data_IF_567081169073
#
_entry.id   IF_567081169073
#
_cell.length_a   1.000
_cell.length_b   1.000
_cell.length_c   1.000
_cell.angle_alpha   90.00
_cell.angle_beta   90.00
_cell.angle_gamma   90.00
#
_symmetry.space_group_name_H-M   'P 1'
#
loop_
_entity.id
_entity.type
_entity.pdbx_description
1 polymer ?
#
# COMPACT_ATOMS: atom_id res chain seq x y z
N UNK A 1 1.80 -33.93 25.01
CA UNK A 1 1.53 -33.33 23.70
C UNK A 1 1.61 -32.39 23.89
N UNK A 2 2.32 -31.22 23.20
CA UNK A 2 2.47 -29.57 23.75
C UNK A 2 0.87 -29.42 22.55
N UNK A 3 0.26 -28.03 24.06
CA UNK A 3 -0.94 -27.42 23.55
C UNK A 3 -0.48 -26.73 22.12
N UNK A 4 -1.45 -26.83 21.05
CA UNK A 4 -1.55 -25.93 20.16
C UNK A 4 -2.31 -24.48 20.77
N UNK A 5 -1.17 -23.66 20.27
CA UNK A 5 -1.33 -22.11 20.30
C UNK A 5 -2.05 -21.43 19.06
N UNK A 6 -3.44 -21.23 19.24
CA UNK A 6 -3.65 -20.64 18.05
C UNK A 6 -3.83 -18.86 18.20
N UNK A 7 -3.16 -18.49 17.10
CA UNK A 7 -3.63 -17.24 16.51
C UNK A 7 -4.89 -16.75 16.35
N UNK A 8 -5.90 -15.95 17.21
CA UNK A 8 -6.75 -15.68 17.19
C UNK A 8 -7.28 -14.72 16.15
N UNK A 9 -8.65 -14.71 15.42
CA UNK A 9 -8.87 -13.93 14.68
C UNK A 9 -9.98 -13.07 15.12
N UNK A 10 -10.44 -11.80 15.64
CA UNK A 10 -11.46 -10.75 15.95
C UNK A 10 -12.21 -10.88 14.50
N UNK A 11 -13.65 -11.41 14.76
CA UNK A 11 -14.24 -11.29 13.65
C UNK A 11 -15.07 -10.11 13.40
N UNK A 12 -15.00 -8.99 14.71
CA UNK A 12 -15.27 -7.65 14.42
C UNK A 12 -14.14 -7.08 13.72
N UNK A 13 -13.08 -7.02 14.38
CA UNK A 13 -12.13 -5.81 13.48
C UNK A 13 -11.36 -6.62 12.42
N UNK A 14 -11.69 -8.02 12.36
CA UNK A 14 -10.79 -8.70 11.42
C UNK A 14 -9.00 -8.50 11.28
N UNK A 15 -8.42 -8.23 12.89
CA UNK A 15 -7.28 -8.43 13.28
C UNK A 15 -7.27 -9.88 13.73
N UNK A 16 -5.81 -10.19 12.81
CA UNK A 16 -5.03 -11.32 13.61
C UNK A 16 -4.61 -11.02 14.84
N UNK A 17 -4.72 -11.38 16.21
CA UNK A 17 -3.88 -11.31 17.23
C UNK A 17 -2.51 -12.02 17.53
N UNK A 18 -1.54 -11.04 16.64
CA UNK A 18 -0.03 -11.77 16.75
C UNK A 18 0.76 -11.38 17.80
N UNK A 19 1.86 -11.94 18.30
CA UNK A 19 2.47 -11.71 19.20
C UNK A 19 3.67 -10.25 18.69
N UNK A 20 3.63 -9.27 19.65
CA UNK A 20 4.55 -8.46 19.01
C UNK A 20 5.99 -8.65 18.00
N UNK A 21 6.18 -9.77 18.70
CA UNK A 21 7.56 -10.32 17.80
C UNK A 21 7.23 -11.72 17.32
N UNK A 22 6.03 -12.05 16.29
CA UNK A 22 6.23 -13.23 15.79
C UNK A 22 7.17 -13.78 14.86
N UNK A 23 7.91 -15.02 15.48
CA UNK A 23 9.09 -15.62 14.77
C UNK A 23 8.48 -16.41 13.77
N UNK A 24 8.17 -16.61 12.37
CA UNK A 24 7.60 -17.34 12.10
C UNK A 24 8.96 -18.54 11.53
N UNK A 25 10.31 -18.39 11.13
CA UNK A 25 11.18 -19.21 11.11
C UNK A 25 12.53 -18.73 10.66
N UNK A 26 13.16 -19.72 10.27
CA UNK A 26 14.71 -19.15 9.61
C UNK A 26 14.63 -19.35 8.09
N UNK A 27 15.59 -18.60 7.54
CA UNK A 27 15.86 -18.55 5.78
C UNK A 27 15.97 -20.00 5.24
N UNK A 28 15.72 -20.13 4.35
CA UNK A 28 15.60 -22.05 3.42
C UNK A 28 15.37 -23.06 4.70
N UNK A 29 13.86 -22.63 5.68
CA UNK A 29 13.64 -23.31 6.63
C UNK A 29 12.55 -24.05 5.10
N UNK A 30 11.68 -25.04 5.38
CA UNK A 30 11.05 -26.05 4.72
C UNK A 30 9.97 -26.88 5.26
N UNK A 31 8.99 -26.49 5.40
CA UNK A 31 7.37 -27.15 5.57
C UNK A 31 7.88 -28.02 7.00
N UNK A 32 8.96 -26.75 8.15
CA UNK A 32 8.98 -27.42 9.42
C UNK A 32 7.71 -26.59 10.38
N UNK A 33 7.42 -25.37 10.08
CA UNK A 33 6.52 -24.56 10.93
C UNK A 33 5.11 -24.62 10.53
N UNK A 34 4.44 -24.45 11.42
CA UNK A 34 2.35 -24.84 10.92
C UNK A 34 2.17 -23.22 11.91
N UNK A 35 1.61 -22.49 11.56
CA UNK A 35 0.68 -21.60 12.15
C UNK A 35 -0.63 -21.80 12.54
N UNK A 36 -1.26 -21.90 13.50
CA UNK A 36 -2.64 -22.45 13.71
C UNK A 36 -3.44 -21.30 14.01
N UNK A 37 -4.65 -20.98 13.62
CA UNK A 37 -5.96 -19.80 13.36
C UNK A 37 -7.17 -20.46 13.94
N UNK A 38 -7.59 -19.62 14.82
CA UNK A 38 -9.12 -19.92 15.12
C UNK A 38 -9.55 -18.51 15.48
N UNK A 39 -11.39 -18.80 14.82
CA UNK A 39 -11.93 -17.64 14.62
C UNK A 39 -13.63 -17.90 14.92
N UNK A 40 -14.16 -17.11 14.80
CA UNK A 40 -15.86 -17.46 14.95
C UNK A 40 -16.14 -17.98 13.61
N UNK A 41 -17.27 -19.31 13.41
CA UNK A 41 -17.58 -19.83 11.98
C UNK A 41 -18.38 -19.20 11.05
N UNK A 42 -19.05 -18.34 12.13
CA UNK A 42 -19.99 -17.25 11.28
C UNK A 42 -19.47 -16.13 11.68
N UNK A 43 -19.39 -14.82 10.51
CA UNK A 43 -18.78 -14.09 10.43
C UNK A 43 -19.57 -13.03 9.66
N UNK A 44 -19.47 -11.56 9.70
CA UNK A 44 -20.60 -10.76 9.21
C UNK A 44 -22.23 -11.07 9.54
N UNK A 45 -22.51 -11.48 10.25
CA UNK A 45 -23.34 -11.67 10.34
C UNK A 45 -24.31 -13.26 9.53
N UNK A 46 -23.98 -13.35 8.77
CA UNK A 46 -24.12 -14.19 7.60
C UNK A 46 -22.82 -15.28 7.23
N UNK A 47 -22.60 -14.76 6.77
CA UNK A 47 -20.81 -15.79 6.23
C UNK A 47 -20.73 -16.83 7.14
N UNK A 48 -20.61 -18.03 6.80
CA UNK A 48 -20.37 -19.63 7.21
C UNK A 48 -19.03 -19.85 6.70
N UNK A 49 -17.85 -19.78 7.30
CA UNK A 49 -16.65 -19.49 7.07
C UNK A 49 -16.23 -21.41 6.40
N UNK A 50 -17.34 -21.99 7.15
CA UNK A 50 -16.91 -23.73 7.81
C UNK A 50 -17.12 -23.85 5.68
N UNK A 51 -17.71 -23.30 5.01
CA UNK A 51 -18.49 -23.38 3.38
C UNK A 51 -17.22 -23.04 2.59
N UNK A 52 -16.47 -22.36 2.99
CA UNK A 52 -15.96 -21.69 2.44
C UNK A 52 -14.20 -22.43 1.94
N UNK A 53 -13.39 -22.27 1.21
CA UNK A 53 -12.05 -22.64 0.89
C UNK A 53 -11.17 -21.06 2.19
N UNK A 54 -10.19 -21.62 2.62
CA UNK A 54 -9.36 -20.75 3.70
C UNK A 54 -8.05 -20.69 3.18
N UNK A 55 -7.35 -19.48 2.93
CA UNK A 55 -6.54 -19.42 2.38
C UNK A 55 -5.04 -18.17 3.16
N UNK A 56 -4.03 -18.33 2.63
CA UNK A 56 -3.11 -17.54 3.83
C UNK A 56 -2.37 -16.36 2.02
N UNK A 57 -2.93 -15.30 1.93
CA UNK A 57 -2.25 -14.31 0.75
C UNK A 57 -0.53 -13.71 1.99
N UNK A 58 0.16 -13.75 0.99
CA UNK A 58 1.40 -13.31 2.40
C UNK A 58 2.54 -12.94 1.20
N UNK A 59 3.45 -11.67 1.61
CA UNK A 59 4.08 -10.69 0.83
C UNK A 59 5.47 -11.44 1.56
N UNK A 60 6.74 -11.25 0.79
CA UNK A 60 7.55 -11.56 1.35
C UNK A 60 8.47 -9.71 0.86
N UNK A 61 9.34 -9.34 2.22
CA UNK A 61 9.92 -8.05 2.25
C UNK A 61 10.68 -7.54 1.40
N UNK A 62 11.86 -8.86 0.71
CA UNK A 62 12.68 -8.86 -0.08
C UNK A 62 12.81 -9.51 -1.42
N UNK A 63 12.82 -9.28 -2.32
CA UNK A 63 13.46 -10.37 -3.44
C UNK A 63 15.08 -10.88 -3.29
N UNK A 64 15.28 -11.88 -3.85
CA UNK A 64 16.78 -12.36 -4.18
C UNK A 64 17.76 -11.24 -4.41
N UNK A 65 17.28 -10.22 -5.29
CA UNK A 65 18.44 -9.61 -6.11
C UNK A 65 18.53 -7.99 -5.04
N UNK A 66 17.91 -8.66 -3.67
CA UNK A 66 18.01 -7.07 -2.69
C UNK A 66 16.72 -5.85 -3.43
N UNK A 67 16.05 -6.36 -4.35
CA UNK A 67 14.87 -5.41 -4.51
C UNK A 67 13.71 -5.08 -4.07
N UNK A 68 13.15 -4.04 -3.81
CA UNK A 68 11.92 -4.04 -2.76
C UNK A 68 10.72 -5.08 -2.91
N UNK A 69 10.11 -4.96 -2.01
CA UNK A 69 8.84 -5.53 -2.23
C UNK A 69 8.00 -5.47 -3.49
N UNK A 70 8.04 -6.91 -4.31
CA UNK A 70 7.00 -6.69 -5.31
C UNK A 70 6.05 -6.91 -4.58
N UNK A 71 4.46 -5.87 -4.36
CA UNK A 71 3.46 -5.81 -3.89
C UNK A 71 2.16 -6.37 -4.51
N UNK A 72 2.98 -6.32 -5.92
CA UNK A 72 2.16 -6.81 -7.33
C UNK A 72 1.93 -8.33 -7.02
N UNK A 73 2.37 -9.11 -6.32
CA UNK A 73 2.79 -11.07 -6.59
C UNK A 73 2.66 -11.10 -4.79
N UNK A 74 1.24 -11.39 -4.53
CA UNK A 74 0.92 -12.00 -3.37
C UNK A 74 1.22 -12.89 -3.63
N UNK A 75 1.56 -14.21 -2.90
CA UNK A 75 1.43 -15.72 -2.95
C UNK A 75 0.47 -15.93 -1.80
N UNK A 76 -0.12 -17.20 -2.47
CA UNK A 76 -1.94 -17.35 -1.76
C UNK A 76 -1.05 -19.10 -1.45
N UNK A 77 -1.66 -18.89 -0.38
CA UNK A 77 -1.70 -20.60 0.26
C UNK A 77 -2.71 -20.99 1.29
N UNK A 78 -3.25 -22.18 0.31
CA UNK A 78 -4.53 -23.29 1.30
C UNK A 78 -4.25 -23.28 2.41
N UNK A 79 -5.20 -23.33 3.54
CA UNK A 79 -4.93 -23.87 4.77
C UNK A 79 -4.92 -24.95 5.03
N UNK A 80 -4.67 -25.53 5.33
CA UNK A 80 -4.54 -26.66 5.77
C UNK A 80 -5.17 -27.21 7.48
N UNK A 81 -5.58 -28.65 7.95
CA UNK A 81 -6.40 -28.42 9.40
C UNK A 81 -7.66 -28.24 9.56
N UNK A 82 -8.28 -27.90 8.14
CA UNK A 82 -10.05 -27.11 8.86
C UNK A 82 -10.47 -27.94 9.69
N UNK A 83 -10.92 -27.38 10.58
CA UNK A 83 -11.86 -28.07 11.53
C UNK A 83 -12.98 -26.91 12.17
N UNK A 84 -14.53 -27.26 12.37
CA UNK A 84 -15.00 -26.67 13.57
C UNK A 84 -15.67 -27.42 14.52
N UNK A 85 -15.42 -26.78 15.89
CA UNK A 85 -15.66 -26.79 16.98
C UNK A 85 -16.83 -25.69 17.61
N UNK A 86 -17.98 -26.31 17.73
CA UNK A 86 -19.19 -25.57 18.10
C UNK A 86 -18.96 -24.12 17.16
N UNK A 87 -19.34 -22.99 17.69
CA UNK A 87 -19.19 -22.08 17.02
C UNK A 87 -18.00 -21.18 16.28
N UNK A 88 -16.93 -21.89 16.59
CA UNK A 88 -15.45 -21.92 15.98
C UNK A 88 -15.20 -22.93 14.60
N UNK A 89 -14.32 -22.35 14.13
CA UNK A 89 -13.55 -22.70 13.04
C UNK A 89 -11.94 -22.24 12.92
N UNK A 90 -11.19 -23.79 13.14
CA UNK A 90 -9.73 -23.33 13.52
C UNK A 90 -9.09 -24.33 11.89
N UNK A 91 -7.87 -23.62 11.72
CA UNK A 91 -7.33 -24.35 10.03
C UNK A 91 -5.71 -23.76 10.51
N UNK A 92 -5.10 -24.59 9.69
CA UNK A 92 -3.48 -24.26 9.76
C UNK A 92 -2.80 -23.72 8.90
N UNK A 93 -1.51 -22.78 8.57
CA UNK A 93 -0.75 -22.53 7.48
C UNK A 93 0.35 -23.38 7.63
N UNK A 94 0.45 -24.15 6.78
CA UNK A 94 2.17 -25.05 6.54
C UNK A 94 3.14 -24.22 5.70
N UNK A 95 4.15 -23.37 6.61
CA UNK A 95 4.75 -22.89 5.57
C UNK A 95 5.72 -23.42 4.78
N UNK A 96 5.73 -23.30 3.26
CA UNK A 96 6.49 -23.37 2.87
C UNK A 96 7.99 -22.81 2.34
N UNK A 97 8.73 -23.31 1.44
CA UNK A 97 10.27 -22.92 1.29
C UNK A 97 9.85 -21.13 0.88
N UNK A 98 9.27 -21.13 0.05
CA UNK A 98 8.75 -20.06 -0.67
C UNK A 98 8.77 -18.35 0.66
N UNK A 99 8.02 -18.72 1.58
CA UNK A 99 8.04 -17.97 2.91
C UNK A 99 9.17 -17.76 3.60
N UNK A 100 10.24 -18.65 3.51
CA UNK A 100 11.58 -18.65 3.88
C UNK A 100 12.42 -18.31 2.73
N UNK A 101 11.63 -18.00 1.88
CA UNK A 101 12.92 -17.63 0.77
C UNK A 101 14.17 -16.21 1.20
N UNK A 102 13.27 -15.76 1.61
CA UNK A 102 14.20 -14.43 2.28
C UNK A 102 13.87 -13.84 3.68
N UNK A 103 14.80 -14.02 4.55
CA UNK A 103 14.71 -13.06 5.84
C UNK A 103 14.08 -11.95 5.65
N UNK A 104 13.44 -11.33 6.82
CA UNK A 104 12.81 -9.79 6.90
C UNK A 104 11.23 -10.06 7.31
N UNK A 105 10.56 -8.81 7.57
CA UNK A 105 9.30 -9.04 7.72
C UNK A 105 8.43 -9.98 6.13
N UNK A 106 7.07 -10.77 6.89
CA UNK A 106 6.47 -11.24 6.05
C UNK A 106 5.21 -10.89 6.66
N UNK A 107 4.00 -9.69 5.39
CA UNK A 107 3.14 -9.68 6.12
C UNK A 107 2.23 -10.55 5.05
N UNK A 108 0.77 -11.05 5.88
CA UNK A 108 0.04 -12.39 5.45
C UNK A 108 -1.42 -11.98 6.49
N UNK A 109 -2.08 -12.38 5.56
CA UNK A 109 -3.75 -12.21 5.68
C UNK A 109 -4.35 -13.38 5.55
N UNK A 110 -5.77 -14.09 5.88
CA UNK A 110 -6.56 -14.98 5.69
C UNK A 110 -7.15 -14.32 5.08
N UNK A 111 -7.50 -15.48 3.51
CA UNK A 111 -8.62 -14.97 2.57
C UNK A 111 -9.60 -16.30 2.95
N UNK A 112 -11.16 -16.26 2.68
CA UNK A 112 -12.12 -17.25 3.04
C UNK A 112 -12.61 -17.05 1.69
N UNK A 113 -12.88 -17.89 0.66
CA UNK A 113 -13.83 -17.72 -0.52
C UNK A 113 -14.60 -18.87 -0.88
N UNK A 114 -15.78 -19.03 -1.04
CA UNK A 114 -16.33 -19.83 -2.10
C UNK A 114 -16.34 -20.24 -3.26
N UNK A 115 -15.39 -18.96 -4.09
CA UNK A 115 -14.46 -19.53 -5.39
C UNK A 115 -15.93 -18.57 -6.22
N UNK A 116 -16.61 -18.31 -5.94
CA UNK A 116 -18.17 -17.15 -6.72
C UNK A 116 -17.93 -15.99 -6.13
N UNK A 117 -18.92 -15.88 -5.44
CA UNK A 117 -20.02 -14.83 -5.10
C UNK A 117 -18.68 -14.27 -3.19
N UNK A 118 -18.53 -14.72 -2.60
CA UNK A 118 -18.21 -14.42 -1.21
C UNK A 118 -16.54 -14.35 -0.87
N UNK A 119 -16.17 -13.58 -0.58
CA UNK A 119 -14.85 -13.12 -0.10
C UNK A 119 -14.97 -12.88 1.51
N UNK A 120 -14.24 -13.06 2.16
CA UNK A 120 -13.52 -12.68 3.56
C UNK A 120 -12.30 -12.35 3.87
N UNK A 121 -12.01 -11.43 4.04
CA UNK A 121 -10.50 -10.95 4.59
C UNK A 121 -10.14 -10.12 5.65
N UNK A 122 -9.20 -11.01 6.25
CA UNK A 122 -8.43 -10.22 7.32
C UNK A 122 -7.66 -8.87 7.30
N UNK A 123 -7.34 -8.06 7.71
CA UNK A 123 -6.34 -7.27 8.13
C UNK A 123 -4.89 -8.08 8.03
N UNK A 124 -3.91 -7.63 6.97
CA UNK A 124 -2.41 -7.93 7.43
C UNK A 124 -2.24 -8.16 8.80
N UNK A 125 -1.02 -9.03 9.07
CA UNK A 125 -0.88 -9.31 10.25
C UNK A 125 0.82 -9.26 9.83
N UNK A 126 1.78 -9.39 10.63
CA UNK A 126 3.16 -9.42 10.57
C UNK A 126 4.03 -10.01 11.19
N UNK A 127 4.76 -10.95 10.42
CA UNK A 127 5.84 -11.78 11.30
C UNK A 127 7.22 -11.56 10.64
N UNK A 128 8.67 -12.17 11.28
CA UNK A 128 9.65 -12.13 10.75
C UNK A 128 10.16 -13.65 10.49
N UNK A 129 11.27 -13.74 9.52
CA UNK A 129 11.70 -14.49 9.00
C UNK A 129 13.51 -13.96 9.14
N UNK A 130 13.93 -15.11 9.97
CA UNK A 130 15.75 -14.62 10.46
C UNK A 130 16.19 -15.19 9.43
N UNK A 131 17.86 -14.38 9.18
CA UNK A 131 18.94 -15.25 8.53
C UNK A 131 18.93 -15.96 9.00
N UNK A 132 19.32 -17.61 8.20
CA UNK A 132 20.25 -18.66 8.39
C UNK A 132 21.68 -17.94 8.28
N UNK A 133 22.85 -18.82 8.77
CA UNK A 133 24.16 -18.89 9.09
C UNK A 133 24.38 -18.73 7.58
N UNK A 134 25.37 -18.25 6.48
CA UNK A 134 25.63 -18.55 5.22
C UNK A 134 26.19 -20.09 4.88
N UNK A 135 26.04 -20.62 3.95
CA UNK A 135 26.81 -21.57 3.53
C UNK A 135 25.21 -22.79 3.53
N UNK A 136 24.47 -22.45 3.07
CA UNK A 136 23.17 -23.64 2.81
C UNK A 136 23.52 -23.24 1.40
N UNK A 137 23.30 -25.25 0.69
CA UNK A 137 22.88 -25.05 -0.56
C UNK A 137 21.71 -24.47 -0.79
N UNK A 138 22.31 -23.84 -1.81
CA UNK A 138 21.16 -22.98 -2.97
C UNK A 138 20.41 -24.18 -3.57
N UNK A 139 19.25 -24.42 -2.80
CA UNK A 139 18.10 -25.00 -4.00
C UNK A 139 17.53 -24.15 -4.41
N UNK A 140 17.26 -24.55 -5.68
CA UNK A 140 16.47 -23.43 -6.50
C UNK A 140 14.90 -23.32 -6.22
N UNK A 141 14.40 -22.04 -6.13
CA UNK A 141 13.31 -21.81 -5.85
C UNK A 141 12.33 -22.45 -6.90
N UNK A 142 11.36 -23.22 -6.60
CA UNK A 142 10.35 -24.08 -7.10
C UNK A 142 9.93 -23.15 -8.13
N UNK A 143 9.88 -23.82 -9.25
CA UNK A 143 8.79 -22.42 -10.12
C UNK A 143 7.11 -22.02 -10.34
N UNK A 144 6.99 -23.01 -8.93
CA UNK A 144 5.73 -23.78 -8.72
C UNK A 144 4.94 -22.90 -7.78
N UNK A 145 3.58 -21.94 -7.78
CA UNK A 145 2.93 -20.87 -6.31
C UNK A 145 2.78 -22.12 -5.78
N UNK A 146 2.68 -21.69 -4.47
CA UNK A 146 2.67 -22.42 -2.69
C UNK A 146 1.20 -23.12 -3.43
N UNK A 147 0.11 -22.64 -3.84
CA UNK A 147 -0.84 -23.55 -3.67
C UNK A 147 -0.45 -24.75 -4.48
N UNK A 148 0.06 -24.55 -5.44
CA UNK A 148 0.10 -25.72 -6.92
C UNK A 148 0.64 -27.31 -5.79
N UNK A 149 2.02 -26.43 -5.11
CA UNK A 149 2.87 -27.26 -4.08
C UNK A 149 2.10 -27.87 -3.08
N UNK A 150 1.05 -27.34 -2.56
CA UNK A 150 0.76 -27.67 -1.55
C UNK A 150 -0.58 -28.50 -1.64
N UNK A 151 -0.98 -29.15 -2.95
CA UNK A 151 -2.11 -29.57 -3.48
C UNK A 151 -1.54 -30.52 -4.25
N UNK A 152 -0.31 -30.58 -4.49
CA UNK A 152 0.70 -31.34 -5.35
C UNK A 152 1.18 -32.71 -3.86
N UNK A 153 1.51 -32.43 -2.83
CA UNK A 153 1.69 -32.73 -1.50
C UNK A 153 0.67 -33.53 -1.09
N UNK A 154 -0.56 -33.08 -1.04
CA UNK A 154 -1.76 -33.57 -0.74
C UNK A 154 -2.79 -34.65 -1.45
N UNK A 155 -2.57 -34.22 -2.60
CA UNK A 155 -2.29 -35.54 -3.49
C UNK A 155 -1.21 -36.88 -3.15
N UNK A 156 -0.13 -36.55 -3.11
CA UNK A 156 0.61 -37.24 -3.17
C UNK A 156 0.62 -38.30 -1.66
N UNK A 157 -0.49 -37.62 -0.65
CA UNK A 157 -0.85 -38.47 0.75
C UNK A 157 -2.09 -39.30 0.10
N UNK A 158 -2.83 -39.05 -0.52
CA UNK A 158 -4.10 -39.51 -1.01
C UNK A 158 -3.80 -40.64 -2.16
N UNK A 159 -2.91 -40.34 -2.80
CA UNK A 159 -2.53 -41.36 -3.96
C UNK A 159 -0.99 -41.76 -4.27
N UNK A 160 -0.50 -43.03 -3.64
CA UNK A 160 0.21 -43.67 -4.20
C UNK A 160 0.89 -43.97 -5.87
N UNK A 161 -0.43 -43.63 -6.53
CA UNK A 161 -0.51 -44.50 -8.00
C UNK A 161 -0.98 -42.85 -9.08
N UNK A 162 -0.63 -41.51 -8.88
CA UNK A 162 -1.15 -40.64 -9.89
C UNK A 162 0.08 -40.35 -10.73
N UNK A 163 0.35 -40.25 -11.86
CA UNK A 163 1.24 -39.53 -12.75
C UNK A 163 1.33 -38.23 -12.46
N UNK A 164 2.77 -37.79 -12.99
CA UNK A 164 2.73 -36.39 -13.20
C UNK A 164 1.98 -35.38 -14.30
N UNK A 165 1.25 -36.22 -15.04
CA UNK A 165 0.73 -35.89 -16.30
C UNK A 165 -0.95 -36.10 -15.59
N UNK A 166 -1.40 -36.83 -15.22
CA UNK A 166 -2.67 -37.27 -14.19
C UNK A 166 -2.98 -35.79 -13.07
N UNK A 167 -1.75 -35.57 -12.24
CA UNK A 167 -2.06 -34.69 -11.35
C UNK A 167 -1.97 -33.16 -12.12
N UNK A 168 -1.19 -32.98 -12.91
CA UNK A 168 -1.18 -31.86 -13.59
C UNK A 168 -2.57 -31.64 -14.35
N UNK A 169 -3.15 -32.40 -15.05
CA UNK A 169 -4.40 -32.49 -15.44
C UNK A 169 -5.34 -32.48 -14.15
N UNK A 170 -5.10 -32.85 -13.42
CA UNK A 170 -6.37 -32.39 -11.78
C UNK A 170 -6.26 -31.09 -11.53
N UNK A 171 -4.80 -30.57 -11.75
CA UNK A 171 -4.66 -29.24 -10.62
C UNK A 171 -5.03 -28.00 -12.67
N UNK A 172 -5.11 -28.64 -13.40
CA UNK A 172 -5.49 -27.57 -14.26
C UNK A 172 -6.55 -27.41 -14.04
N UNK A 173 -7.68 -28.81 -14.12
CA UNK A 173 -9.25 -29.01 -13.72
C UNK A 173 -9.76 -28.17 -12.55
N UNK A 174 -9.15 -28.11 -11.66
CA UNK A 174 -9.45 -28.13 -9.91
C UNK A 174 -9.00 -26.54 -10.42
N UNK A 175 -7.88 -25.88 -11.11
CA UNK A 175 -7.80 -24.44 -11.13
C UNK A 175 -8.87 -24.26 -11.74
N UNK A 176 -9.50 -24.46 -13.26
CA UNK A 176 -10.33 -23.86 -13.94
C UNK A 176 -12.17 -24.14 -13.36
N UNK A 177 -12.02 -25.11 -12.32
CA UNK A 177 -13.49 -25.21 -11.81
C UNK A 177 -13.11 -24.22 -10.35
N UNK A 178 -12.38 -24.08 -9.98
CA UNK A 178 -12.29 -23.36 -8.68
C UNK A 178 -11.39 -22.13 -9.05
N UNK A 179 -11.23 -21.46 -9.67
CA UNK A 179 -10.83 -20.39 -10.01
C UNK A 179 -10.27 -19.62 -8.98
N UNK A 180 -9.18 -19.57 -8.36
CA UNK A 180 -8.25 -18.66 -7.71
C UNK A 180 -8.39 -17.17 -8.82
N UNK A 181 -9.77 -16.83 -8.80
CA UNK A 181 -9.64 -15.61 -9.17
C UNK A 181 -8.58 -14.58 -8.21
N UNK A 182 -7.43 -14.29 -9.18
CA UNK A 182 -6.80 -12.73 -8.91
C UNK A 182 -7.92 -11.90 -8.71
N UNK A 183 -8.51 -11.16 -7.69
CA UNK A 183 -9.70 -10.26 -7.72
C UNK A 183 -9.21 -8.67 -8.94
N UNK A 184 -9.86 -9.17 -9.72
CA UNK A 184 -9.08 -8.07 -10.78
C UNK A 184 -8.64 -6.68 -10.36
N UNK A 185 -9.76 -6.40 -9.18
CA UNK A 185 -9.40 -5.45 -8.27
C UNK A 185 -7.86 -5.34 -7.80
N UNK A 186 -7.73 -6.65 -7.06
CA UNK A 186 -6.28 -6.72 -6.57
C UNK A 186 -5.54 -6.69 -7.94
N UNK A 187 -5.50 -6.91 -8.78
CA UNK A 187 -4.88 -6.78 -10.27
C UNK A 187 -4.73 -5.53 -10.76
N UNK A 188 -5.64 -4.62 -10.90
CA UNK A 188 -5.60 -3.62 -11.29
C UNK A 188 -6.70 -2.57 -10.09
N UNK A 189 -6.55 -2.31 -8.91
CA UNK A 189 -7.11 -1.66 -8.19
C UNK A 189 -8.16 -0.30 -8.76
N UNK A 190 -7.49 0.33 -9.87
CA UNK A 190 -8.19 1.25 -10.38
C UNK A 190 -8.78 1.32 -11.53
N UNK A 191 -8.92 0.02 -12.36
CA UNK A 191 -9.84 -0.11 -13.27
C UNK A 191 -10.83 0.52 -13.02
N UNK A 192 -11.28 1.46 -14.24
CA UNK A 192 -13.04 2.41 -14.10
C UNK A 192 -12.24 3.71 -13.20
N UNK A 193 -11.81 3.79 -12.40
CA UNK A 193 -11.59 4.47 -11.48
C UNK A 193 -11.23 5.91 -12.16
N UNK A 194 -12.02 7.44 -11.26
CA UNK A 194 -11.00 8.46 -11.78
C UNK A 194 -10.33 8.84 -10.22
N UNK A 195 -8.94 9.31 -10.54
CA UNK A 195 -7.77 9.72 -9.80
C UNK A 195 -7.80 11.40 -10.09
N UNK A 196 -7.94 11.72 -9.01
CA UNK A 196 -7.40 13.64 -9.47
C UNK A 196 -6.27 13.74 -8.35
N UNK A 197 -5.40 14.46 -8.93
CA UNK A 197 -4.33 15.20 -8.42
C UNK A 197 -3.89 16.90 -8.39
N UNK A 198 -3.96 17.20 -7.13
CA UNK A 198 -4.04 18.41 -7.19
C UNK A 198 -2.77 19.25 -6.56
N UNK A 199 -1.21 19.53 -6.90
CA UNK A 199 -0.20 20.09 -6.39
C UNK A 199 0.25 21.34 -6.76
N UNK A 200 1.50 21.18 -5.96
CA UNK A 200 3.05 22.22 -6.94
C UNK A 200 3.71 21.11 -7.51
N UNK A 201 4.88 22.10 -8.18
CA UNK A 201 5.92 21.09 -8.93
C UNK A 201 6.24 19.84 -8.76
N UNK A 202 6.33 19.67 -7.35
CA UNK A 202 6.39 17.91 -7.14
C UNK A 202 5.38 16.94 -7.58
N UNK A 203 4.55 17.46 -7.37
CA UNK A 203 3.50 16.75 -8.12
C UNK A 203 2.96 16.95 -9.67
N UNK A 204 3.32 18.12 -10.28
CA UNK A 204 3.25 18.26 -11.97
C UNK A 204 4.50 17.72 -12.15
N UNK A 205 5.38 17.45 -11.88
CA UNK A 205 6.45 16.92 -12.86
C UNK A 205 7.67 18.08 -13.30
N UNK A 206 7.94 18.78 -12.80
CA UNK A 206 9.04 19.84 -12.65
C UNK A 206 9.92 19.42 -13.02
N UNK A 207 10.45 18.14 -12.37
CA UNK A 207 11.94 17.65 -12.42
C UNK A 207 12.09 16.49 -13.91
N UNK A 208 10.83 16.29 -14.14
CA UNK A 208 10.77 15.27 -15.26
C UNK A 208 10.37 16.13 -16.99
N UNK A 209 9.10 16.06 -16.66
CA UNK A 209 8.18 17.24 -17.45
C UNK A 209 6.86 17.56 -16.93
N UNK A 210 6.55 18.72 -16.97
CA UNK A 210 5.29 19.03 -16.93
C UNK A 210 4.34 18.54 -17.26
N UNK A 211 3.33 17.83 -16.06
CA UNK A 211 2.17 17.53 -16.75
C UNK A 211 1.94 15.89 -16.16
N UNK A 212 3.36 15.21 -15.97
CA UNK A 212 3.61 14.07 -15.26
C UNK A 212 3.99 13.66 -14.02
N UNK A 213 4.80 14.01 -13.71
CA UNK A 213 5.22 13.81 -11.79
C UNK A 213 4.64 12.88 -11.37
N UNK A 214 4.51 12.41 -10.17
CA UNK A 214 3.95 11.44 -9.15
C UNK A 214 2.97 10.68 -10.23
N UNK A 215 1.87 10.89 -10.86
CA UNK A 215 0.98 9.64 -11.06
C UNK A 215 1.24 9.75 -12.31
N UNK A 216 2.33 10.14 -13.28
CA UNK A 216 2.17 9.41 -14.96
C UNK A 216 3.04 8.05 -14.78
N UNK A 217 3.59 7.53 -13.83
CA UNK A 217 4.17 6.16 -13.89
C UNK A 217 2.82 4.93 -13.40
N UNK A 218 1.97 5.38 -12.84
CA UNK A 218 0.32 4.71 -12.37
C UNK A 218 -0.35 4.88 -13.48
N UNK A 219 -0.32 5.95 -13.86
CA UNK A 219 -0.86 6.36 -15.18
C UNK A 219 -0.68 4.92 -16.50
N UNK A 220 0.49 5.02 -17.07
CA UNK A 220 1.23 4.37 -17.66
C UNK A 220 0.73 2.68 -17.81
N UNK A 221 0.85 2.74 -16.26
CA UNK A 221 0.90 1.10 -15.48
C UNK A 221 -0.90 0.52 -15.33
N UNK A 222 -2.14 1.59 -15.15
CA UNK A 222 -3.32 0.85 -14.91
C UNK A 222 -3.96 2.26 -15.84
N UNK A 223 -3.75 1.76 -17.18
CA UNK A 223 -4.51 2.35 -18.40
C UNK A 223 -5.82 2.42 -18.49
N UNK A 224 -6.84 1.75 -17.68
CA UNK A 224 -7.93 1.33 -17.16
C UNK A 224 -8.62 2.30 -16.39
N UNK A 225 -7.88 3.26 -16.08
CA UNK A 225 -8.51 4.50 -14.81
C UNK A 225 -8.26 5.88 -15.42
N UNK A 226 -9.08 6.87 -15.43
CA UNK A 226 -8.51 8.18 -15.50
C UNK A 226 -8.04 9.08 -14.23
N UNK A 227 -7.09 9.47 -14.96
CA UNK A 227 -6.02 10.44 -14.29
C UNK A 227 -5.95 11.80 -14.69
N UNK A 228 -6.45 12.72 -13.76
CA UNK A 228 -6.36 13.94 -13.51
C UNK A 228 -5.21 14.77 -12.93
N UNK A 229 -4.93 15.06 -13.93
CA UNK A 229 -3.02 16.24 -12.84
C UNK A 229 -3.83 17.65 -13.18
N UNK A 230 -4.06 18.59 -11.87
CA UNK A 230 -4.19 19.66 -11.85
C UNK A 230 -3.10 20.55 -11.41
N UNK A 231 -1.91 19.36 -10.80
CA UNK A 231 -1.17 20.39 -10.13
C UNK A 231 -0.29 21.61 -11.00
N UNK A 232 -0.04 22.57 -10.42
CA UNK A 232 0.87 23.36 -11.39
C UNK A 232 2.21 23.98 -10.37
N UNK A 233 3.42 24.17 -11.04
CA UNK A 233 4.55 24.29 -10.50
C UNK A 233 4.53 25.97 -9.95
N UNK A 234 5.07 25.89 -9.10
CA UNK A 234 5.12 27.06 -7.91
C UNK A 234 3.82 27.37 -7.55
N UNK A 235 2.68 26.36 -7.23
CA UNK A 235 1.87 26.54 -6.58
C UNK A 235 2.15 26.63 -4.84
N UNK A 236 1.57 27.97 -4.19
CA UNK A 236 1.39 27.59 -2.89
C UNK A 236 0.01 26.58 -2.58
N UNK A 237 -0.33 26.35 -1.09
CA UNK A 237 -0.68 25.80 -0.37
C UNK A 237 -2.56 26.95 -0.52
N UNK A 238 -2.03 28.06 -0.04
CA UNK A 238 -2.05 29.01 0.72
C UNK A 238 -2.56 30.75 -1.09
N UNK A 239 -3.70 30.81 -0.72
CA UNK A 239 -4.37 32.00 -1.41
C UNK A 239 -3.03 33.59 -1.35
N UNK A 240 -2.09 33.91 -2.18
CA UNK A 240 -1.59 35.31 -2.25
C UNK A 240 -2.63 36.31 -2.57
N UNK A 241 -2.53 37.65 -2.66
CA UNK A 241 -2.72 38.60 -3.19
C UNK A 241 -2.42 38.82 -4.32
N UNK A 242 -1.70 38.14 -5.49
CA UNK A 242 -1.38 38.15 -6.56
C UNK A 242 -0.71 37.13 -6.94
N UNK A 243 -1.12 35.87 -6.94
CA UNK A 243 -0.74 34.81 -7.44
C UNK A 243 -0.42 34.79 -8.51
N UNK A 244 0.84 33.86 -8.99
CA UNK A 244 1.39 33.99 -10.23
C UNK A 244 1.02 32.39 -11.30
N UNK A 245 0.51 31.16 -9.80
CA UNK A 245 0.04 30.10 -10.03
C UNK A 245 -1.43 29.81 -9.53
N UNK A 246 -1.80 29.10 -9.44
CA UNK A 246 -3.53 28.55 -9.14
C UNK A 246 -3.39 28.08 -7.73
N UNK A 247 -3.56 28.64 -6.52
CA UNK A 247 -2.88 28.07 -5.24
C UNK A 247 -3.56 26.75 -5.14
N UNK A 248 -3.14 25.68 -4.39
CA UNK A 248 -3.38 24.17 -4.26
C UNK A 248 -4.95 23.75 -3.75
N UNK A 249 -5.46 24.65 -3.00
CA UNK A 249 -6.64 24.85 -2.24
C UNK A 249 -7.73 25.34 -3.54
N UNK A 250 -7.59 26.39 -4.19
CA UNK A 250 -8.28 26.54 -5.51
C UNK A 250 -8.23 25.49 -6.33
N UNK A 251 -6.90 25.26 -6.60
CA UNK A 251 -6.68 23.98 -8.09
C UNK A 251 -8.16 22.80 -7.16
N UNK A 252 -8.25 22.38 -5.73
CA UNK A 252 -8.93 21.65 -5.42
C UNK A 252 -10.28 21.76 -5.46
N UNK A 253 -10.46 22.98 -5.09
CA UNK A 253 -12.33 23.74 -4.78
C UNK A 253 -12.50 23.83 -6.17
N UNK A 254 -11.68 24.30 -7.65
CA UNK A 254 -12.24 23.91 -8.96
C UNK A 254 -12.26 23.09 -9.39
N UNK A 255 -12.61 22.07 -8.75
CA UNK A 255 -12.62 20.23 -9.24
C UNK A 255 -13.79 19.84 -8.88
N UNK A 256 -14.98 19.56 -9.89
CA UNK A 256 -16.42 19.27 -9.01
C UNK A 256 -16.72 18.10 -9.63
N UNK A 257 -15.54 17.44 -10.73
CA UNK A 257 -15.81 15.99 -11.52
C UNK A 257 -16.06 15.21 -10.58
N UNK A 258 -16.13 13.37 -10.53
CA UNK A 258 -16.16 12.72 -10.23
C UNK A 258 -14.93 12.51 -9.71
N UNK A 259 -14.77 11.78 -8.40
CA UNK A 259 -13.51 11.28 -7.87
C UNK A 259 -13.39 10.01 -7.27
N UNK A 260 -12.90 9.11 -7.16
CA UNK A 260 -12.42 8.09 -6.68
C UNK A 260 -11.10 7.96 -5.72
N UNK A 261 -10.65 8.87 -5.84
CA UNK A 261 -9.46 9.01 -5.05
C UNK A 261 -8.86 10.62 -5.35
N UNK A 262 -8.64 11.56 -4.51
CA UNK A 262 -7.82 13.13 -4.25
C UNK A 262 -6.25 12.76 -3.70
N UNK A 263 -5.58 12.96 -4.63
CA UNK A 263 -4.31 12.98 -3.89
C UNK A 263 -3.86 14.48 -3.95
N UNK A 264 -3.19 15.33 -3.08
CA UNK A 264 -2.47 16.28 -3.57
C UNK A 264 -0.71 16.17 -2.49
N UNK A 265 -0.64 17.32 -2.94
CA UNK A 265 0.96 17.78 -1.96
C UNK A 265 0.72 19.18 -2.06
N UNK A 266 2.10 19.74 -1.10
CA UNK A 266 1.79 21.39 -0.93
C UNK A 266 3.03 21.57 0.32
N UNK A 267 2.93 22.99 0.51
CA UNK A 267 3.91 23.79 1.47
C UNK A 267 5.44 23.81 0.93
N UNK A 268 5.81 23.46 0.17
CA UNK A 268 7.15 23.79 -0.13
C UNK A 268 7.12 24.95 -0.89
N UNK A 269 6.14 25.55 -1.41
CA UNK A 269 6.22 26.67 -2.13
C UNK A 269 5.79 27.92 -0.84
N UNK A 270 5.25 27.72 -0.19
CA UNK A 270 4.66 27.96 0.76
C UNK A 270 5.92 28.63 1.80
N UNK A 271 6.93 27.56 2.02
CA UNK A 271 8.08 27.65 2.82
C UNK A 271 8.87 28.91 1.53
N UNK A 272 8.98 28.68 0.63
CA UNK A 272 10.17 29.23 -0.38
C UNK A 272 9.01 30.90 0.17
N UNK A 273 8.17 30.98 -0.44
CA UNK A 273 7.63 32.43 -0.38
C UNK A 273 6.88 32.89 0.94
N UNK A 274 7.81 32.22 2.32
CA UNK A 274 7.50 32.82 3.61
C UNK A 274 6.32 32.86 3.92
N UNK A 275 5.36 32.41 3.79
CA UNK A 275 3.59 32.26 3.70
C UNK A 275 3.45 31.96 4.94
N UNK A 276 2.40 32.63 5.64
CA UNK A 276 2.28 32.74 7.43
C UNK A 276 1.43 31.10 7.40
N UNK A 277 2.15 30.58 8.65
CA UNK A 277 1.85 29.35 8.43
C UNK A 277 0.53 29.43 9.79
N UNK A 278 0.01 30.79 10.19
CA UNK A 278 -1.12 30.76 10.79
C UNK A 278 -1.29 29.72 11.63
N UNK A 279 -2.91 29.31 12.26
CA UNK A 279 -3.63 28.92 13.19
C UNK A 279 -4.19 27.47 12.73
N UNK A 280 -4.56 26.58 13.87
CA UNK A 280 -5.44 25.60 13.47
C UNK A 280 -6.79 26.03 13.83
N UNK A 281 -7.67 26.26 13.33
CA UNK A 281 -9.23 26.53 14.07
C UNK A 281 -9.86 25.11 14.81
N UNK A 282 -10.21 25.50 15.88
CA UNK A 282 -10.42 24.41 16.66
C UNK A 282 -11.56 23.30 16.68
N UNK A 283 -12.99 23.98 15.40
CA UNK A 283 -13.76 23.55 14.91
C UNK A 283 -13.52 22.78 13.27
N UNK A 284 -14.71 22.55 12.84
CA UNK A 284 -15.05 21.72 11.26
C UNK A 284 -15.18 22.29 10.18
N UNK A 285 -16.45 23.54 10.72
CA UNK A 285 -17.09 24.46 9.86
C UNK A 285 -16.90 25.78 10.33
N UNK A 286 -15.51 26.06 10.63
CA UNK A 286 -15.09 27.90 10.47
C UNK A 286 -15.15 28.01 9.16
N UNK A 287 -15.12 29.37 9.31
CA UNK A 287 -13.84 30.47 8.37
C UNK A 287 -12.64 30.39 8.59
N UNK A 288 -12.32 29.45 7.41
CA UNK A 288 -10.53 29.43 7.27
C UNK A 288 -9.51 30.63 6.55
N UNK A 289 -8.71 30.78 7.26
CA UNK A 289 -7.84 32.30 6.50
C UNK A 289 -7.17 31.62 5.15
N UNK A 290 -7.65 31.35 4.19
CA UNK A 290 -7.02 30.72 3.14
C UNK A 290 -5.42 31.52 2.97
N UNK A 291 -5.46 32.48 3.55
CA UNK A 291 -4.01 33.30 3.08
C UNK A 291 -2.72 33.22 4.21
N UNK A 292 -3.06 32.10 5.20
CA UNK A 292 -2.38 31.19 5.83
C UNK A 292 -1.91 29.73 5.32
N UNK A 293 -1.13 29.03 5.74
CA UNK A 293 -1.00 27.33 5.13
C UNK A 293 -1.81 26.69 6.21
N UNK A 294 -2.24 26.95 6.82
CA UNK A 294 -2.84 25.87 8.01
C UNK A 294 -4.55 26.16 7.37
N UNK A 295 -4.84 27.51 7.10
CA UNK A 295 -6.43 28.20 6.85
C UNK A 295 -6.95 27.08 5.85
N UNK A 296 -5.70 27.32 4.68
CA UNK A 296 -5.94 26.68 3.26
C UNK A 296 -5.76 25.36 3.18
N UNK A 297 -5.05 24.83 4.05
CA UNK A 297 -4.97 23.03 4.00
C UNK A 297 -6.33 22.72 4.71
N UNK A 298 -6.70 23.71 5.94
CA UNK A 298 -8.22 22.69 6.54
C UNK A 298 -9.56 23.31 5.52
N UNK A 299 -9.34 24.46 4.95
CA UNK A 299 -10.31 24.86 3.76
C UNK A 299 -10.27 23.65 2.56
N UNK A 300 -9.46 23.33 2.50
CA UNK A 300 -9.17 22.29 1.43
C UNK A 300 -9.76 20.77 1.53
N UNK A 301 -9.33 20.53 2.83
CA UNK A 301 -9.70 19.32 3.12
C UNK A 301 -11.47 19.33 4.24
N UNK A 302 -11.97 20.33 4.59
CA UNK A 302 -13.47 20.35 4.63
C UNK A 302 -14.28 20.37 2.92
N UNK A 303 -13.25 20.84 1.95
CA UNK A 303 -14.45 20.87 0.97
C UNK A 303 -14.17 18.83 0.65
N UNK A 304 -13.00 19.18 0.40
CA UNK A 304 -12.77 17.25 0.13
C UNK A 304 -13.76 16.30 1.05
N UNK A 305 -13.70 16.45 2.22
CA UNK A 305 -14.29 15.47 3.20
C UNK A 305 -16.06 15.84 2.40
N UNK A 306 -16.52 17.11 2.26
CA UNK A 306 -17.95 17.20 2.31
C UNK A 306 -18.33 16.70 0.79
N UNK A 307 -17.77 17.51 -0.02
CA UNK A 307 -17.58 17.11 -1.71
C UNK A 307 -17.35 16.00 -2.10
N UNK A 308 -16.59 14.95 -1.67
CA UNK A 308 -15.65 13.65 -1.96
C UNK A 308 -16.21 12.80 -0.45
N UNK A 309 -17.27 12.27 -0.24
CA UNK A 309 -16.91 11.57 1.45
C UNK A 309 -16.75 10.46 0.89
N UNK A 310 -17.06 9.34 -0.01
CA UNK A 310 -16.78 8.40 -0.50
C UNK A 310 -15.26 8.27 -1.16
N UNK A 311 -14.71 8.96 -1.85
CA UNK A 311 -13.37 9.13 -2.31
C UNK A 311 -12.17 8.44 -1.09
N UNK A 312 -11.17 7.92 -1.92
CA UNK A 312 -9.73 7.99 -0.77
C UNK A 312 -8.81 8.75 -1.01
N UNK A 313 -8.10 9.35 0.06
CA UNK A 313 -8.08 10.65 0.31
C UNK A 313 -6.67 10.32 0.43
N UNK A 314 -5.20 11.42 0.21
CA UNK A 314 -4.12 11.26 0.53
C UNK A 314 -3.78 12.67 0.38
N UNK A 315 -3.07 13.26 1.21
CA UNK A 315 -1.89 14.33 1.40
C UNK A 315 -0.36 13.11 1.51
N UNK A 316 0.16 14.39 0.60
CA UNK A 316 1.87 13.68 0.25
C UNK A 316 2.81 14.88 1.03
N UNK A 317 3.53 14.76 1.80
CA UNK A 317 4.37 15.47 2.25
C UNK A 317 5.43 15.49 1.66
N UNK A 318 6.24 16.38 0.95
CA UNK A 318 7.47 16.00 0.18
C UNK A 318 8.56 15.49 0.81
N UNK A 319 9.09 14.73 0.18
CA UNK A 319 10.92 14.60 0.75
C UNK A 319 11.71 15.60 1.25
N UNK A 320 12.67 15.54 2.27
CA UNK A 320 13.20 16.29 3.10
C UNK A 320 14.31 16.93 1.69
N UNK A 321 14.23 18.43 1.38
CA UNK A 321 14.79 19.05 0.58
C UNK A 321 16.11 19.93 1.69
N UNK A 322 17.03 20.21 1.26
CA UNK A 322 18.45 20.94 1.66
C UNK A 322 17.82 21.98 2.40
N UNK A 323 16.96 22.29 3.33
CA UNK A 323 16.99 23.70 3.59
C UNK A 323 16.61 23.33 5.15
N UNK A 324 17.69 23.35 6.16
CA UNK A 324 17.42 23.08 7.71
C UNK A 324 17.39 24.52 8.33
N UNK A 325 15.84 24.84 8.52
CA UNK A 325 15.14 25.81 9.17
C UNK A 325 13.66 25.08 9.65
N UNK A 326 13.77 25.82 10.93
CA UNK A 326 12.68 25.97 12.22
C UNK A 326 11.23 26.09 11.13
N UNK A 327 11.54 26.66 10.16
CA UNK A 327 9.93 27.13 9.34
C UNK A 327 9.43 25.89 8.46
N UNK A 328 10.62 25.03 8.17
CA UNK A 328 10.09 23.86 6.82
C UNK A 328 9.31 23.18 7.93
N UNK A 329 10.14 22.66 9.43
CA UNK A 329 9.61 22.02 10.86
C UNK A 329 8.17 22.60 10.68
N UNK A 330 7.69 23.37 11.02
CA UNK A 330 6.74 24.18 11.06
C UNK A 330 5.64 23.77 10.65
N UNK A 331 5.39 23.88 9.42
CA UNK A 331 4.60 24.00 8.10
C UNK A 331 4.17 22.55 8.10
N UNK A 332 5.14 21.24 8.11
CA UNK A 332 4.89 20.04 7.84
C UNK A 332 4.68 19.68 9.37
N UNK A 333 4.95 19.98 10.42
CA UNK A 333 4.52 19.52 11.84
C UNK A 333 2.86 20.09 11.96
N UNK A 334 2.52 21.16 11.53
CA UNK A 334 1.15 21.76 11.29
C UNK A 334 0.27 20.51 10.33
N UNK A 335 0.80 21.09 9.22
CA UNK A 335 0.03 19.67 8.16
C UNK A 335 -0.08 18.33 8.48
N UNK A 336 0.50 17.34 9.29
CA UNK A 336 0.23 16.46 9.94
C UNK A 336 -0.63 16.68 11.58
N UNK A 337 -0.67 17.73 12.50
CA UNK A 337 -1.69 17.83 13.41
C UNK A 337 -2.86 18.42 12.42
N UNK A 338 -3.13 18.83 11.20
CA UNK A 338 -4.45 19.45 10.31
C UNK A 338 -4.64 17.69 9.76
N UNK A 339 -3.73 17.03 9.54
CA UNK A 339 -4.41 15.35 8.87
C UNK A 339 -4.90 14.69 10.10
N UNK A 340 -4.03 14.85 11.28
CA UNK A 340 -4.79 14.20 12.30
C UNK A 340 -5.99 14.50 12.74
N UNK A 341 -6.12 15.66 13.17
CA UNK A 341 -7.59 16.60 13.05
C UNK A 341 -8.52 15.65 12.27
N UNK A 342 -8.56 15.53 11.14
CA UNK A 342 -9.52 15.79 9.99
C UNK A 342 -9.62 14.13 9.56
N UNK A 343 -8.65 13.29 10.40
CA UNK A 343 -8.91 11.70 9.70
C UNK A 343 -8.24 11.52 8.60
N UNK A 344 -7.40 12.45 7.64
CA UNK A 344 -7.15 12.44 6.64
C UNK A 344 -5.31 12.03 6.24
N UNK A 345 -5.76 10.67 5.74
CA UNK A 345 -4.47 10.10 5.68
C UNK A 345 -3.30 11.09 4.90
N UNK A 346 -2.06 11.04 5.27
CA UNK A 346 -1.22 11.33 4.88
C UNK A 346 -0.01 10.33 4.59
N UNK A 347 0.89 10.78 3.90
CA UNK A 347 2.42 9.82 3.29
C UNK A 347 3.32 10.86 3.38
N UNK A 348 4.01 10.73 4.68
CA UNK A 348 5.33 11.57 4.63
C UNK A 348 7.08 10.90 4.00
N UNK A 349 6.72 11.51 2.73
CA UNK A 349 8.31 10.93 1.65
C UNK A 349 9.53 11.64 2.40
N UNK A 350 9.55 12.11 3.76
CA UNK A 350 10.85 12.14 4.16
C UNK A 350 11.38 10.92 4.99
N UNK A 351 10.48 9.81 5.35
CA UNK A 351 10.13 8.68 5.86
C UNK A 351 10.67 7.38 4.59
N UNK A 352 9.65 8.02 3.37
CA UNK A 352 9.82 7.25 2.84
C UNK A 352 10.37 7.11 1.39
N UNK A 353 11.03 7.62 1.26
CA UNK A 353 11.89 8.45 -0.44
C UNK A 353 12.65 7.68 -0.03
N UNK A 354 13.36 7.16 1.30
CA UNK A 354 14.83 6.11 0.77
C UNK A 354 15.53 6.86 0.16
N UNK A 355 16.06 8.36 0.24
CA UNK A 355 16.71 9.17 -0.10
C UNK A 355 17.02 10.45 0.53
N UNK A 356 18.68 10.01 1.21
CA UNK A 356 19.06 11.27 1.43
C UNK A 356 19.33 12.23 0.91
N UNK A 357 19.25 13.70 0.92
CA UNK A 357 19.78 14.61 0.19
C UNK A 357 21.13 15.05 -0.13
N UNK A 358 22.53 13.81 -0.03
CA UNK A 358 23.51 14.12 0.28
C UNK A 358 23.96 14.51 -1.37
N UNK A 359 25.19 15.30 -1.18
CA UNK A 359 25.38 16.32 -2.55
C UNK A 359 25.29 15.54 -3.91
N UNK A 360 25.86 14.11 -3.93
CA UNK A 360 25.37 13.21 -4.88
C UNK A 360 24.35 12.92 -5.53
N UNK A 361 23.49 12.47 -5.02
CA UNK A 361 21.74 11.97 -4.63
C UNK A 361 20.94 13.21 -5.03
N UNK A 362 21.79 14.31 -5.12
CA UNK A 362 21.20 16.03 -5.28
C UNK A 362 21.50 16.09 -6.71
N UNK A 363 22.53 15.50 -7.15
CA UNK A 363 22.74 15.54 -8.32
C UNK A 363 22.51 14.62 -9.53
N UNK A 364 22.08 13.50 -8.54
CA UNK A 364 21.38 12.25 -9.68
C UNK A 364 19.64 11.86 -9.68
N UNK A 365 19.32 12.62 -8.45
CA UNK A 365 17.68 12.61 -8.24
C UNK A 365 17.22 13.31 -8.42
N UNK A 366 17.29 14.25 -8.79
CA UNK A 366 16.92 15.82 -8.67
C UNK A 366 17.40 16.70 -9.89
N UNK A 367 15.95 17.81 -10.71
CA UNK A 367 16.29 18.02 -11.39
C UNK A 367 17.61 19.58 -11.59
N UNK A 368 18.83 18.92 -12.90
CA UNK A 368 19.87 19.57 -13.04
C UNK A 368 19.74 21.52 -14.15
N UNK A 369 19.64 21.91 -12.93
CA UNK A 369 18.78 23.16 -13.23
C UNK A 369 19.70 24.21 -13.58
N UNK A 370 21.19 23.90 -13.09
CA UNK A 370 22.49 24.60 -13.78
C UNK A 370 23.79 23.91 -13.16
N UNK A 371 24.99 23.35 -14.52
CA UNK A 371 26.19 22.97 -13.66
C UNK A 371 26.18 21.46 -13.56
N UNK A 372 25.37 20.84 -13.61
CA UNK A 372 25.81 19.53 -12.57
C UNK A 372 25.44 19.46 -11.23
N UNK A 373 24.65 20.31 -10.64
CA UNK A 373 24.09 20.14 -9.24
C UNK A 373 23.12 19.84 -9.01
N UNK A 374 22.45 18.91 -8.82
CA UNK A 374 20.57 19.65 -8.62
C UNK A 374 20.53 20.13 -7.93
N UNK A 375 19.18 20.60 -7.79
CA UNK A 375 18.32 21.78 -7.00
C UNK A 375 18.02 20.97 -6.05
N UNK A 376 17.99 20.01 -5.55
CA UNK A 376 17.69 19.60 -4.18
C UNK A 376 15.90 19.15 -3.86
N UNK A 377 14.81 19.99 -4.96
CA UNK A 377 13.53 19.79 -5.02
C UNK A 377 12.70 18.90 -5.62
N UNK A 378 12.99 19.15 -6.76
CA UNK A 378 12.44 18.61 -8.12
C UNK A 378 12.97 16.93 -8.38
N UNK A 379 11.97 15.77 -7.89
CA UNK A 379 12.78 14.39 -8.20
C UNK A 379 12.66 14.41 -10.37
N UNK A 380 14.11 13.59 -10.67
CA UNK A 380 13.80 13.22 -11.86
C UNK A 380 13.08 12.44 -12.33
N UNK A 381 12.63 11.72 -13.37
CA UNK A 381 11.93 10.76 -13.92
C UNK A 381 12.34 9.12 -13.10
N UNK A 382 13.51 8.95 -13.30
CA UNK A 382 13.69 8.25 -11.97
C UNK A 382 13.53 7.76 -10.66
N UNK A 383 13.28 8.61 -10.08
CA UNK A 383 12.81 8.90 -8.83
C UNK A 383 11.97 8.95 -8.73
N UNK A 384 11.23 9.22 -9.34
CA UNK A 384 9.24 8.99 -9.68
C UNK A 384 8.82 7.59 -9.93
N UNK A 385 9.45 7.10 -10.59
CA UNK A 385 9.62 5.56 -11.25
C UNK A 385 9.65 4.77 -10.11
N UNK A 386 11.08 4.55 -8.61
CA UNK A 386 11.28 4.33 -8.42
C UNK A 386 10.87 4.13 -6.57
N UNK A 387 10.80 5.02 -6.78
CA UNK A 387 10.21 5.34 -5.15
C UNK A 387 8.65 6.51 -5.07
N UNK A 388 8.70 7.17 -5.76
CA UNK A 388 7.65 7.95 -5.56
C UNK A 388 6.36 7.19 -6.11
N UNK A 389 5.98 7.08 -7.06
CA UNK A 389 4.50 6.16 -7.42
C UNK A 389 4.87 4.99 -6.95
N UNK A 390 5.75 4.45 -6.48
CA UNK A 390 5.39 3.04 -6.25
C UNK A 390 4.60 3.16 -4.90
N UNK A 391 5.28 3.59 -3.72
CA UNK A 391 4.74 3.88 -2.30
C UNK A 391 3.83 4.67 -2.52
N UNK A 392 3.43 5.55 -3.50
CA UNK A 392 2.28 5.84 -3.35
C UNK A 392 0.78 5.01 -3.92
N UNK A 393 1.40 4.15 -4.76
CA UNK A 393 0.45 3.30 -4.98
C UNK A 393 0.00 2.18 -4.17
N UNK A 394 0.93 1.70 -3.42
CA UNK A 394 1.19 1.41 -2.39
C UNK A 394 -0.12 1.74 -1.19
N UNK A 395 0.17 3.14 -0.90
CA UNK A 395 -0.89 3.38 0.02
C UNK A 395 -2.34 3.39 -0.38
N UNK A 396 -2.46 4.22 -1.98
CA UNK A 396 -4.03 3.82 -2.01
C UNK A 396 -4.62 2.99 -2.13
N UNK A 397 -4.15 2.03 -2.48
CA UNK A 397 -4.31 0.34 -2.25
C UNK A 397 -4.59 -0.10 -0.83
N UNK A 398 -3.50 -0.11 0.40
CA UNK A 398 -3.97 0.26 1.77
C UNK A 398 -5.40 0.94 2.54
N UNK A 399 -5.32 2.21 1.65
CA UNK A 399 -6.39 2.98 2.11
C UNK A 399 -7.70 2.61 1.17
N UNK A 400 -7.70 1.36 0.29
CA UNK A 400 -8.94 0.95 -0.50
C UNK A 400 -9.39 1.37 -1.76
N UNK A 401 -8.26 1.90 -2.36
CA UNK A 401 -8.75 2.13 -3.80
C UNK A 401 -9.79 1.58 -4.25
N UNK A 402 -9.48 -0.33 -4.57
CA UNK A 402 -10.37 -1.11 -4.99
C UNK A 402 -11.45 -1.44 -4.78
N UNK A 403 -12.10 -0.77 -3.76
CA UNK A 403 -13.06 -0.80 -2.77
C UNK A 403 -14.03 0.13 -3.18
N UNK A 404 -13.87 1.08 -3.19
CA UNK A 404 -14.63 2.87 -3.83
C UNK A 404 -15.62 1.94 -5.18
N UNK A 405 -17.11 2.68 -4.25
CA UNK A 405 -18.39 2.16 -5.22
C UNK A 405 -18.37 3.21 -6.61
#
# INVERSE_FOLDING_TARGET
MAEIQYLEINDITRMINVPANLLLGVREDKDVKKLYFKCKKIVEENVDLSKHQIYVKYINALDKSGKKFDIMDPKICLCGDVTTQGDYITFSWLMSENVFAKAGLIAFSILASDGEKTRWNTYPAIGTVLNSVPGGLQEIAGKYPDIITQLLNRMREVEKIATKEAMQEYVNTYLTEHPVGIDETLANPYKNKTIVACGDSILAGWGWKEGTGIIQPLKEKYTDAVWINRAESGANMAVTSNPSHTPIVTQIKNYTGAADAIIFDGGVNDINNSIPVGSIESGYDASYNTGTFCGALESALQYIMDRYPLAVKLYIIPHSFAKDNSYVDSIYSKAIEICDKWNMPYLDMRKYSQIAMTSKNKSKYTRNANSGVGDGVHPVESWYRTFYSPVIDQKLRNLGIGYTT
#
